data_IF_760963441935
#
_entry.id   IF_760963441935
#
_cell.length_a   1.000
_cell.length_b   1.000
_cell.length_c   1.000
_cell.angle_alpha   90.00
_cell.angle_beta   90.00
_cell.angle_gamma   90.00
#
_symmetry.space_group_name_H-M   'P 1'
#
loop_
_entity.id
_entity.type
_entity.pdbx_description
1 polymer ?
#
# COMPACT_ATOMS: atom_id res chain seq x y z
N UNK A 1 -13.21 45.75 16.84
CA UNK A 1 -11.69 45.47 17.02
C UNK A 1 -11.09 45.56 15.42
N UNK A 2 -9.61 46.19 15.55
CA UNK A 2 -9.55 45.85 13.45
C UNK A 2 -8.98 44.23 13.69
N UNK A 3 -8.87 44.30 12.00
CA UNK A 3 -8.44 42.98 11.50
C UNK A 3 -6.89 42.04 11.85
N UNK A 4 -6.98 41.03 12.18
CA UNK A 4 -5.54 40.66 12.21
C UNK A 4 -4.37 40.59 11.36
N UNK A 5 -3.40 40.88 11.30
CA UNK A 5 -2.56 41.30 9.96
C UNK A 5 -1.72 39.95 9.58
N UNK A 6 -1.58 38.94 10.26
CA UNK A 6 -1.36 38.14 10.42
C UNK A 6 -1.67 36.70 10.21
N UNK A 7 -2.42 36.07 9.78
CA UNK A 7 -3.23 34.51 9.85
C UNK A 7 -2.35 33.84 9.07
N UNK A 8 -2.28 32.40 9.58
CA UNK A 8 -1.39 31.01 9.23
C UNK A 8 -2.00 29.72 9.95
N UNK A 9 -2.25 29.00 8.60
CA UNK A 9 -2.34 27.60 9.23
C UNK A 9 -1.19 26.82 9.88
N UNK A 10 -1.27 26.81 11.32
CA UNK A 10 -0.29 26.18 11.86
C UNK A 10 0.18 24.66 11.58
N UNK A 11 -0.88 23.67 11.26
CA UNK A 11 -1.20 22.45 10.94
C UNK A 11 -2.47 22.29 10.49
N UNK A 12 -2.13 21.23 9.59
CA UNK A 12 -3.67 20.63 8.57
C UNK A 12 -3.14 19.54 8.63
N UNK A 13 -5.27 18.65 8.78
CA UNK A 13 -5.25 17.28 8.52
C UNK A 13 -6.16 17.23 7.15
N UNK A 14 -6.20 16.17 7.02
CA UNK A 14 -7.32 15.82 6.35
C UNK A 14 -8.99 16.43 7.20
N UNK A 15 -8.98 16.40 8.04
CA UNK A 15 -10.70 16.99 8.64
C UNK A 15 -10.24 18.15 9.53
N UNK A 16 -9.09 18.37 9.86
CA UNK A 16 -8.54 19.29 10.71
C UNK A 16 -7.88 20.86 10.03
N UNK A 17 -8.11 22.05 10.40
CA UNK A 17 -7.27 23.62 10.17
C UNK A 17 -6.90 23.60 11.46
N UNK A 18 -5.52 23.96 12.13
CA UNK A 18 -5.41 24.93 13.09
C UNK A 18 -4.55 26.13 12.54
N UNK A 19 -5.82 27.12 12.93
CA UNK A 19 -5.55 28.42 12.71
C UNK A 19 -4.78 29.21 13.58
N UNK A 20 -3.60 29.99 13.79
CA UNK A 20 -3.13 30.94 14.76
C UNK A 20 -3.17 31.91 13.89
N UNK A 21 -2.88 33.24 14.58
CA UNK A 21 -2.99 34.78 14.41
C UNK A 21 -2.58 35.71 15.46
N UNK A 22 -2.15 36.75 14.97
CA UNK A 22 -1.87 37.93 16.05
C UNK A 22 -2.61 38.24 17.04
N UNK A 23 -2.49 38.42 18.16
CA UNK A 23 -4.03 38.75 19.13
C UNK A 23 -4.04 40.78 18.06
N UNK A 24 -5.05 40.71 18.21
CA UNK A 24 -5.97 41.66 17.93
C UNK A 24 -6.25 42.75 19.45
N UNK A 25 -5.78 44.25 19.47
CA UNK A 25 -6.17 44.97 20.25
C UNK A 25 -7.80 45.09 20.87
N UNK A 26 -8.23 44.97 21.55
CA UNK A 26 -9.34 45.48 22.28
C UNK A 26 -10.31 44.60 21.35
N UNK A 27 -10.21 43.31 21.26
CA UNK A 27 -10.71 41.78 20.60
C UNK A 27 -10.61 41.17 22.31
N UNK A 28 -12.12 40.48 22.67
CA UNK A 28 -12.48 39.87 24.12
C UNK A 28 -12.43 38.43 23.19
N UNK A 29 -13.45 38.44 21.58
CA UNK A 29 -13.75 36.91 21.16
C UNK A 29 -13.92 37.27 20.27
N UNK A 30 -12.99 36.38 19.35
CA UNK A 30 -12.66 35.80 18.17
C UNK A 30 -13.93 34.93 17.52
N UNK A 31 -14.72 35.38 16.51
CA UNK A 31 -15.55 34.38 16.11
C UNK A 31 -14.63 34.15 14.20
N UNK A 32 -13.83 32.90 14.32
CA UNK A 32 -13.62 32.10 12.78
C UNK A 32 -14.42 31.32 12.76
N UNK A 33 -14.66 31.77 10.94
CA UNK A 33 -15.54 31.22 10.08
C UNK A 33 -15.22 30.80 8.93
N UNK A 34 -15.44 29.26 8.74
CA UNK A 34 -14.86 28.49 7.51
C UNK A 34 -15.74 27.91 6.45
N UNK A 35 -15.79 28.81 5.11
CA UNK A 35 -16.46 28.53 4.62
C UNK A 35 -16.48 27.37 3.39
N UNK A 36 -16.56 26.53 2.74
CA UNK A 36 -16.89 25.77 1.63
C UNK A 36 -17.93 25.52 1.19
N UNK A 37 -18.04 25.14 0.19
CA UNK A 37 -19.41 25.15 -1.27
C UNK A 37 -20.54 24.79 -0.43
N UNK A 38 -20.75 23.70 0.26
CA UNK A 38 -21.50 22.87 0.49
C UNK A 38 -21.50 23.27 2.40
N UNK A 39 -20.64 23.45 3.40
CA UNK A 39 -20.90 23.95 4.69
C UNK A 39 -20.45 25.60 5.28
N UNK A 40 -20.27 25.34 6.23
CA UNK A 40 -20.00 26.61 7.11
C UNK A 40 -19.66 26.06 8.38
N UNK A 41 -18.16 26.07 8.79
CA UNK A 41 -17.84 25.64 10.20
C UNK A 41 -17.16 26.77 10.63
N UNK A 42 -17.84 26.81 12.39
CA UNK A 42 -17.76 28.13 13.14
C UNK A 42 -16.66 27.59 14.57
N UNK A 43 -15.55 28.76 14.74
CA UNK A 43 -15.49 28.40 16.31
C UNK A 43 -14.97 29.88 16.66
N UNK A 44 -15.30 29.65 17.45
CA UNK A 44 -15.71 31.07 18.84
C UNK A 44 -14.47 30.59 20.47
N UNK A 45 -13.47 31.28 19.90
CA UNK A 45 -12.54 31.56 20.81
C UNK A 45 -11.63 32.89 21.44
N UNK A 46 -11.29 32.75 22.94
CA UNK A 46 -10.96 34.05 23.52
C UNK A 46 -9.17 33.84 22.55
N UNK A 47 -8.79 32.38 23.21
CA UNK A 47 -7.42 33.11 22.35
C UNK A 47 -7.23 33.03 21.11
N UNK A 48 -5.64 33.64 20.17
CA UNK A 48 -5.35 33.74 18.83
C UNK A 48 -5.63 32.56 18.21
N UNK A 49 -6.14 31.73 18.38
CA UNK A 49 -5.79 30.54 17.82
C UNK A 49 -7.73 29.69 17.73
N UNK A 50 -7.37 28.61 16.81
CA UNK A 50 -8.62 27.97 16.60
C UNK A 50 -8.59 26.57 15.78
N UNK A 51 -9.43 25.93 16.22
CA UNK A 51 -8.38 24.24 15.70
C UNK A 51 -10.44 24.33 14.86
N UNK A 52 -10.39 24.44 13.39
CA UNK A 52 -11.78 23.91 12.47
C UNK A 52 -11.62 22.55 12.74
N UNK A 53 -13.14 21.86 13.27
CA UNK A 53 -12.22 20.63 12.47
C UNK A 53 -13.94 20.26 11.96
N UNK A 54 -14.23 18.72 11.43
CA UNK A 54 -15.38 18.23 10.86
C UNK A 54 -15.50 18.88 9.47
N UNK A 55 -13.98 19.10 8.97
CA UNK A 55 -13.78 19.44 7.43
C UNK A 55 -13.40 18.18 6.43
N UNK A 56 -14.18 18.63 5.40
CA UNK A 56 -14.29 17.83 4.03
C UNK A 56 -12.64 17.52 4.03
N UNK A 57 -12.38 16.13 3.15
CA UNK A 57 -10.53 16.09 2.68
C UNK A 57 -10.66 16.93 1.25
N UNK A 58 -9.18 17.39 0.70
CA UNK A 58 -8.82 17.86 -0.57
C UNK A 58 -10.23 19.06 -0.84
N UNK A 59 -10.54 19.90 0.07
CA UNK A 59 -11.35 20.75 -0.33
C UNK A 59 -10.65 22.25 0.15
N UNK A 60 -11.37 23.04 -0.63
CA UNK A 60 -10.59 24.92 -0.38
C UNK A 60 -11.45 25.76 0.86
N UNK A 61 -11.09 25.71 1.72
CA UNK A 61 -12.10 26.54 2.72
C UNK A 61 -11.91 28.00 2.33
N UNK A 62 -12.91 29.24 2.85
CA UNK A 62 -12.75 30.73 2.78
C UNK A 62 -12.77 30.59 4.09
N UNK A 63 -11.41 31.13 4.53
CA UNK A 63 -11.38 31.60 6.10
C UNK A 63 -11.36 32.78 6.73
N UNK A 64 -12.62 33.34 7.65
CA UNK A 64 -12.16 34.44 7.77
C UNK A 64 -12.32 34.90 9.35
N UNK A 65 -11.60 35.78 9.66
CA UNK A 65 -11.28 35.83 11.82
C UNK A 65 -11.90 36.91 11.59
N UNK A 66 -13.43 37.06 12.13
CA UNK A 66 -13.91 38.43 12.74
C UNK A 66 -13.36 38.41 14.43
N UNK A 67 -12.81 39.49 14.76
CA UNK A 67 -12.62 39.81 16.00
C UNK A 67 -13.77 40.46 16.87
N UNK A 68 -14.33 40.28 17.92
CA UNK A 68 -15.43 40.61 18.31
C UNK A 68 -15.21 41.64 19.77
N UNK A 69 -16.07 42.30 20.41
CA UNK A 69 -15.87 42.86 21.52
C UNK A 69 -17.20 43.25 22.23
N UNK A 70 -17.44 43.65 23.39
CA UNK A 70 -18.90 43.74 23.68
C UNK A 70 -19.43 45.47 23.90
N UNK A 71 -18.47 45.90 23.52
CA UNK A 71 -18.70 47.60 22.79
C UNK A 71 -18.79 48.09 22.15
N UNK A 72 -18.09 47.26 20.72
CA UNK A 72 -18.06 48.03 19.75
C UNK A 72 -18.46 46.36 18.89
N UNK A 73 -18.97 45.75 19.27
CA UNK A 73 -19.56 44.11 18.81
C UNK A 73 -18.27 44.06 17.84
N UNK A 74 -19.00 43.17 16.43
CA UNK A 74 -17.86 42.39 15.98
C UNK A 74 -17.77 43.42 14.34
N UNK A 75 -16.42 43.21 13.73
CA UNK A 75 -16.13 43.56 12.75
C UNK A 75 -15.71 42.76 11.60
N UNK A 76 -17.34 43.04 10.89
CA UNK A 76 -17.64 42.29 9.60
C UNK A 76 -16.83 42.81 8.28
N UNK A 77 -15.62 43.25 8.36
CA UNK A 77 -14.77 44.00 7.12
C UNK A 77 -13.67 43.38 6.97
N UNK A 78 -13.52 41.92 7.78
CA UNK A 78 -11.93 41.25 7.52
C UNK A 78 -11.93 40.52 6.49
N UNK A 79 -11.15 40.39 5.46
CA UNK A 79 -11.12 39.64 4.18
C UNK A 79 -11.10 38.12 4.54
N UNK A 80 -11.29 37.50 3.15
CA UNK A 80 -11.43 35.91 3.63
C UNK A 80 -9.87 35.31 3.13
N UNK A 81 -9.45 34.56 3.43
CA UNK A 81 -8.20 34.02 3.17
C UNK A 81 -8.64 32.67 2.77
N UNK A 82 -8.15 31.64 1.85
CA UNK A 82 -8.13 30.25 1.40
C UNK A 82 -7.24 29.60 1.46
N UNK A 83 -7.26 28.28 2.04
CA UNK A 83 -6.59 27.11 2.92
C UNK A 83 -7.55 26.27 2.45
N UNK A 84 -6.36 25.12 1.88
CA UNK A 84 -6.92 23.67 1.52
C UNK A 84 -6.59 22.84 3.01
N UNK A 85 -7.70 21.48 3.06
CA UNK A 85 -7.05 20.61 3.98
C UNK A 85 -6.23 19.65 2.95
N UNK A 86 -5.58 18.39 3.74
CA UNK A 86 -4.89 17.91 3.25
C UNK A 86 -5.86 16.17 2.65
N UNK A 87 -4.86 15.71 1.56
CA UNK A 87 -6.21 15.13 1.08
C UNK A 87 -6.62 14.45 1.63
N UNK A 88 -7.76 13.49 0.95
CA UNK A 88 -8.36 12.39 1.06
C UNK A 88 -7.76 11.20 1.04
N UNK A 89 -8.41 9.97 1.85
CA UNK A 89 -7.32 8.90 1.92
C UNK A 89 -7.56 7.99 0.96
N UNK A 90 -6.30 7.40 -0.06
CA UNK A 90 -6.78 7.08 -1.16
C UNK A 90 -7.53 5.16 -1.08
N UNK A 91 -8.23 4.97 -1.72
CA UNK A 91 -8.81 3.20 -1.57
C UNK A 91 -8.04 2.41 -2.50
N UNK A 92 -7.49 1.14 -2.02
CA UNK A 92 -6.69 0.31 -2.53
C UNK A 92 -7.50 -0.79 -3.25
N UNK A 93 -8.21 -0.22 -4.72
CA UNK A 93 -8.82 -1.40 -5.57
C UNK A 93 -8.31 -2.55 -6.00
N UNK A 94 -6.95 -2.75 -6.42
CA UNK A 94 -6.26 -3.85 -6.64
C UNK A 94 -4.72 -3.59 -6.25
N UNK A 95 -4.86 -5.05 -6.18
CA UNK A 95 -2.97 -5.70 -5.63
C UNK A 95 -2.83 -7.23 -6.41
N UNK A 96 -2.43 -6.70 -7.94
CA UNK A 96 -1.65 -7.85 -8.62
C UNK A 96 -0.11 -8.15 -8.97
N UNK A 97 -0.56 -9.20 -8.72
CA UNK A 97 1.49 -9.73 -8.61
C UNK A 97 1.70 -10.12 -10.50
N UNK A 98 2.52 -9.27 -11.44
CA UNK A 98 3.11 -8.99 -12.73
C UNK A 98 3.80 -9.98 -13.14
N UNK A 99 4.66 -10.55 -12.45
CA UNK A 99 5.97 -11.43 -12.80
C UNK A 99 6.24 -11.34 -11.40
N UNK A 100 6.28 -13.36 -11.88
CA UNK A 100 6.56 -14.24 -10.81
C UNK A 100 8.11 -14.49 -10.37
N UNK A 101 9.00 -14.03 -11.96
CA UNK A 101 10.43 -13.92 -11.78
C UNK A 101 11.05 -12.66 -10.98
N UNK A 102 10.35 -11.80 -11.40
CA UNK A 102 10.63 -10.59 -10.67
C UNK A 102 10.47 -10.00 -9.58
N UNK A 103 9.50 -10.95 -8.57
CA UNK A 103 8.56 -10.51 -7.50
C UNK A 103 7.54 -9.05 -7.55
N UNK A 104 7.63 -9.37 -8.86
CA UNK A 104 6.61 -7.39 -9.15
C UNK A 104 5.42 -7.46 -8.71
N UNK A 105 4.97 -6.15 -7.69
CA UNK A 105 3.50 -6.51 -7.79
C UNK A 105 2.80 -4.93 -8.21
N UNK A 106 1.79 -4.62 -8.83
CA UNK A 106 1.44 -3.68 -8.96
C UNK A 106 0.07 -3.18 -8.43
N UNK A 107 0.32 -1.85 -7.28
CA UNK A 107 -1.07 -1.66 -6.84
C UNK A 107 -1.69 -0.39 -7.36
N UNK A 108 -3.11 -0.27 -6.88
CA UNK A 108 -3.80 0.53 -7.72
C UNK A 108 -4.92 0.89 -6.86
N UNK A 109 -5.17 2.00 -7.15
CA UNK A 109 -6.17 2.73 -6.00
C UNK A 109 -6.79 3.73 -7.00
N UNK A 110 -8.01 4.23 -6.09
CA UNK A 110 -9.04 5.30 -6.56
C UNK A 110 -8.81 6.71 -6.04
N UNK A 111 -8.96 7.42 -6.18
CA UNK A 111 -8.41 9.19 -5.57
C UNK A 111 -9.30 9.94 -6.04
N UNK A 112 -9.81 11.00 -5.74
CA UNK A 112 -10.55 12.46 -5.79
C UNK A 112 -9.81 13.52 -5.64
N UNK A 113 -8.23 13.44 -5.08
CA UNK A 113 -7.42 14.56 -4.61
C UNK A 113 -6.92 14.72 -5.86
N UNK A 114 -6.52 15.94 -5.73
CA UNK A 114 -6.40 17.47 -6.71
C UNK A 114 -4.70 17.15 -6.84
N UNK A 115 -3.73 17.10 -7.76
CA UNK A 115 -2.32 17.40 -7.88
C UNK A 115 -1.77 16.45 -6.46
N UNK A 116 -2.33 15.75 -6.31
CA UNK A 116 -1.32 14.97 -5.18
C UNK A 116 -0.32 13.64 -5.50
N UNK A 117 0.67 13.96 -4.93
CA UNK A 117 1.42 12.30 -5.18
C UNK A 117 1.00 11.37 -3.96
N UNK A 118 1.30 10.12 -4.31
CA UNK A 118 0.81 8.98 -3.56
C UNK A 118 2.17 8.20 -3.49
N UNK A 119 2.21 7.96 -2.19
CA UNK A 119 3.35 6.68 -1.28
C UNK A 119 2.70 5.74 -1.52
N UNK A 120 3.20 4.55 -1.86
CA UNK A 120 2.62 3.10 -1.81
C UNK A 120 3.74 2.64 -0.63
N UNK A 121 3.73 2.13 0.55
CA UNK A 121 4.22 1.24 1.32
C UNK A 121 3.79 -0.25 1.35
N UNK A 122 4.54 -1.31 1.74
CA UNK A 122 4.53 -2.65 1.51
C UNK A 122 5.26 -2.88 2.68
N UNK A 123 4.78 -3.30 3.77
CA UNK A 123 5.29 -3.55 5.14
C UNK A 123 5.32 -5.14 5.24
N UNK A 124 6.40 -6.05 5.20
CA UNK A 124 6.32 -6.95 6.15
C UNK A 124 6.39 -7.67 6.72
N UNK A 125 6.14 -8.48 7.68
CA UNK A 125 6.21 -8.82 9.03
C UNK A 125 7.37 -9.40 9.71
N UNK A 126 8.57 -9.38 8.78
CA UNK A 126 9.62 -9.34 9.26
C UNK A 126 10.23 -7.88 9.34
N UNK A 127 9.54 -6.74 8.98
CA UNK A 127 10.16 -5.80 9.68
C UNK A 127 10.75 -5.00 7.94
N UNK A 128 10.27 -5.66 6.60
CA UNK A 128 11.34 -5.17 5.52
C UNK A 128 10.11 -4.50 4.97
N UNK A 129 10.71 -2.68 4.81
CA UNK A 129 10.00 -2.05 3.84
C UNK A 129 10.19 -1.71 2.78
N UNK A 130 9.11 -1.67 1.65
CA UNK A 130 9.22 -1.62 0.36
C UNK A 130 8.53 -0.24 -0.31
N UNK A 131 8.80 0.94 -0.99
CA UNK A 131 8.28 1.87 -0.87
C UNK A 131 7.92 2.51 -2.71
N UNK A 132 6.85 2.62 -2.59
CA UNK A 132 6.87 2.91 -4.52
C UNK A 132 5.97 4.62 -4.46
N UNK A 133 6.54 5.40 -5.33
CA UNK A 133 5.62 6.63 -5.79
C UNK A 133 5.55 6.91 -6.55
N UNK A 134 4.25 7.38 -7.05
CA UNK A 134 3.47 7.63 -8.16
C UNK A 134 2.64 8.83 -8.11
N UNK A 135 2.48 9.76 -9.18
CA UNK A 135 1.77 10.76 -9.71
C UNK A 135 0.10 10.35 -10.06
N UNK A 136 -0.07 8.66 -10.43
CA UNK A 136 -1.23 8.31 -11.15
C UNK A 136 -1.93 7.83 -10.13
N UNK A 137 -2.69 6.42 -10.51
CA UNK A 137 -3.26 5.32 -10.02
C UNK A 137 -2.87 4.16 -9.45
N UNK A 138 -1.70 3.84 -10.08
CA UNK A 138 -0.98 2.86 -9.61
C UNK A 138 0.64 3.08 -9.56
N UNK A 139 1.07 2.06 -8.80
CA UNK A 139 2.02 2.28 -9.16
C UNK A 139 3.20 0.45 -8.76
N UNK A 140 4.30 0.14 -9.60
CA UNK A 140 5.03 -0.75 -9.34
C UNK A 140 5.67 -0.85 -8.39
N UNK A 141 5.62 -1.83 -6.98
CA UNK A 141 6.78 -1.91 -6.53
C UNK A 141 7.20 -3.63 -6.55
N UNK A 142 8.91 -3.63 -6.81
CA UNK A 142 9.77 -4.52 -7.08
C UNK A 142 10.66 -4.98 -6.16
N UNK A 143 11.46 -6.18 -6.66
CA UNK A 143 12.29 -6.92 -5.59
C UNK A 143 11.99 -7.17 -4.35
N UNK A 144 9.96 -7.65 -4.45
CA UNK A 144 9.88 -8.00 -2.92
C UNK A 144 10.36 -9.51 -3.02
N UNK A 145 11.12 -10.04 -1.81
CA UNK A 145 11.24 -11.52 -1.18
C UNK A 145 9.92 -12.53 -1.91
N UNK A 146 10.66 -13.53 -2.47
CA UNK A 146 9.25 -14.31 -2.54
C UNK A 146 8.90 -15.22 -1.29
N UNK A 147 7.94 -16.46 -1.19
CA UNK A 147 7.47 -16.51 -0.08
C UNK A 147 6.68 -15.73 1.26
N UNK A 148 7.10 -14.63 1.04
CA UNK A 148 7.13 -13.51 2.33
C UNK A 148 5.27 -12.89 2.12
N UNK A 149 4.89 -12.63 3.30
CA UNK A 149 3.34 -12.03 3.34
C UNK A 149 3.85 -10.36 4.05
N UNK A 150 3.04 -9.73 3.35
CA UNK A 150 3.30 -7.71 3.58
C UNK A 150 1.99 -7.48 3.64
N UNK A 151 1.48 -6.35 4.16
CA UNK A 151 0.80 -5.46 4.59
C UNK A 151 0.93 -3.90 3.08
N UNK A 152 0.08 -3.81 2.51
CA UNK A 152 0.13 -2.82 1.66
C UNK A 152 -0.85 -1.76 1.98
N UNK A 153 0.22 -0.08 2.25
CA UNK A 153 -1.07 0.60 2.50
C UNK A 153 -0.65 1.34 1.42
N UNK A 154 -1.60 2.95 0.90
CA UNK A 154 -1.35 4.04 0.67
C UNK A 154 -1.34 5.45 0.95
N UNK A 155 -0.57 6.34 0.88
CA UNK A 155 -1.19 7.56 1.64
C UNK A 155 -0.90 8.67 0.24
N UNK A 156 -1.85 9.69 0.23
CA UNK A 156 -1.72 10.74 -0.87
C UNK A 156 -0.99 12.33 -0.10
N UNK A 157 -0.25 12.80 -0.42
CA UNK A 157 0.44 14.16 -0.08
C UNK A 157 0.51 14.97 -1.05
N UNK A 158 -0.21 16.26 -0.93
CA UNK A 158 0.24 17.37 -1.28
C UNK A 158 0.58 18.61 -0.64
N UNK A 159 0.61 20.05 -0.78
CA UNK A 159 1.27 21.31 -0.47
C UNK A 159 0.68 20.90 1.04
N UNK A 160 -0.56 20.85 0.64
CA UNK A 160 -1.56 21.37 2.35
C UNK A 160 -1.10 20.32 3.76
N UNK A 161 -0.60 18.80 3.08
CA UNK A 161 0.01 17.85 4.09
C UNK A 161 -0.50 16.46 3.48
N UNK A 162 -0.52 15.90 4.19
CA UNK A 162 -0.57 14.12 3.89
C UNK A 162 -2.15 13.97 4.51
N UNK A 163 -2.60 12.62 3.64
CA UNK A 163 -3.75 11.96 4.23
C UNK A 163 -3.22 10.92 5.34
N UNK A 164 -4.60 10.55 6.02
CA UNK A 164 -4.23 9.42 6.44
C UNK A 164 -3.83 8.20 5.45
N UNK A 165 -3.46 6.98 5.92
CA UNK A 165 -2.79 5.71 5.30
C UNK A 165 -4.25 5.22 4.97
N UNK A 166 -4.45 4.28 3.89
CA UNK A 166 -5.49 3.76 3.21
C UNK A 166 -5.83 2.78 3.91
N UNK A 167 -6.58 1.96 3.91
CA UNK A 167 -6.83 0.53 4.38
C UNK A 167 -5.73 -0.22 4.09
N UNK A 168 -5.43 -1.45 5.36
CA UNK A 168 -4.18 -2.10 4.83
C UNK A 168 -4.80 -3.40 3.99
N UNK A 169 -4.19 -3.83 2.83
CA UNK A 169 -4.49 -5.20 1.76
C UNK A 169 -3.30 -5.76 2.50
N UNK A 170 -4.02 -7.48 2.37
CA UNK A 170 -3.02 -8.18 2.81
C UNK A 170 -2.48 -8.58 1.26
N UNK A 171 -1.01 -8.85 1.05
CA UNK A 171 -0.30 -9.21 -0.21
C UNK A 171 0.60 -10.38 0.16
N UNK A 172 -0.11 -12.28 -0.19
CA UNK A 172 1.20 -13.23 -0.58
C UNK A 172 2.24 -13.09 -1.68
N UNK A 173 3.49 -12.85 -1.55
CA UNK A 173 3.95 -13.11 -2.99
C UNK A 173 4.00 -14.76 -3.07
N UNK A 174 4.33 -14.98 -4.46
CA UNK A 174 4.58 -16.51 -5.21
C UNK A 174 5.51 -17.16 -4.28
N UNK A 175 5.23 -18.50 -4.01
CA UNK A 175 6.35 -19.16 -3.67
C UNK A 175 7.40 -19.28 -3.84
N UNK A 176 8.76 -19.05 -2.93
CA UNK A 176 10.19 -19.37 -3.81
C UNK A 176 10.44 -20.75 -4.56
N UNK A 177 11.48 -20.97 -5.61
CA UNK A 177 11.86 -21.89 -6.41
C UNK A 177 13.01 -22.72 -5.13
N UNK A 178 12.58 -23.85 -4.92
CA UNK A 178 13.62 -24.75 -3.87
C UNK A 178 15.09 -24.53 -4.79
N UNK A 179 15.98 -24.35 -3.85
CA UNK A 179 17.46 -24.29 -4.29
C UNK A 179 17.98 -24.81 -4.65
N UNK A 180 17.88 -26.55 -4.03
CA UNK A 180 18.40 -27.82 -4.02
C UNK A 180 17.06 -28.78 -4.46
N UNK A 181 17.47 -29.26 -6.14
CA UNK A 181 16.95 -30.83 -6.42
C UNK A 181 17.74 -32.01 -6.62
N UNK A 182 17.23 -32.91 -6.10
CA UNK A 182 18.31 -34.60 -6.39
C UNK A 182 17.57 -35.53 -6.50
N UNK A 183 17.74 -35.44 -8.08
CA UNK A 183 17.54 -36.94 -8.37
C UNK A 183 18.08 -38.51 -8.50
N UNK A 184 17.14 -38.94 -7.29
CA UNK A 184 18.19 -40.57 -7.74
C UNK A 184 17.19 -41.57 -8.06
N UNK A 185 18.25 -42.36 -8.56
CA UNK A 185 17.27 -43.87 -8.85
C UNK A 185 17.48 -44.74 -7.99
N UNK A 186 16.09 -45.39 -8.13
CA UNK A 186 15.13 -46.25 -6.94
C UNK A 186 15.55 -47.72 -7.64
N UNK A 187 15.06 -47.70 -8.61
CA UNK A 187 15.12 -48.89 -9.74
C UNK A 187 14.85 -48.55 -11.52
N UNK A 188 15.10 -49.44 -12.15
CA UNK A 188 15.05 -49.16 -13.70
C UNK A 188 13.28 -48.45 -14.06
N UNK A 189 12.57 -48.54 -13.06
CA UNK A 189 11.18 -48.13 -13.29
C UNK A 189 10.58 -47.04 -12.59
N UNK A 190 11.63 -46.92 -11.32
CA UNK A 190 10.93 -45.44 -10.56
C UNK A 190 12.65 -44.63 -10.13
N UNK A 191 11.94 -43.23 -9.87
CA UNK A 191 13.09 -42.62 -9.57
C UNK A 191 12.51 -41.58 -8.66
N UNK A 192 13.40 -41.52 -7.30
CA UNK A 192 13.13 -40.33 -6.24
C UNK A 192 13.77 -38.85 -6.59
N UNK A 193 12.86 -38.19 -6.12
CA UNK A 193 13.09 -36.46 -6.42
C UNK A 193 12.72 -35.88 -5.55
N UNK A 194 13.60 -35.42 -5.12
CA UNK A 194 13.94 -34.88 -3.72
C UNK A 194 14.31 -33.67 -3.91
N UNK A 195 13.44 -32.09 -2.84
CA UNK A 195 14.58 -31.28 -3.05
C UNK A 195 14.16 -30.26 -1.49
N UNK A 196 14.83 -28.92 -1.38
CA UNK A 196 14.90 -28.40 -0.29
C UNK A 196 13.34 -27.85 -0.08
N UNK A 197 13.48 -27.28 1.46
CA UNK A 197 12.18 -26.54 1.80
C UNK A 197 12.17 -25.10 1.12
N UNK A 198 11.09 -24.67 0.05
CA UNK A 198 10.76 -23.74 -0.25
C UNK A 198 9.94 -22.45 0.76
N UNK A 199 10.58 -21.42 0.59
CA UNK A 199 9.71 -20.60 1.27
C UNK A 199 8.58 -20.10 0.52
N UNK A 200 7.31 -19.90 1.81
CA UNK A 200 6.11 -19.84 1.40
C UNK A 200 5.23 -20.94 0.74
N UNK A 201 5.69 -21.84 0.24
CA UNK A 201 5.26 -22.86 -0.09
C UNK A 201 4.74 -23.79 0.66
N UNK A 202 2.93 -24.38 0.51
CA UNK A 202 2.65 -25.44 1.62
C UNK A 202 2.78 -26.59 0.46
N UNK A 203 2.47 -27.15 -0.53
CA UNK A 203 1.93 -28.16 -1.42
C UNK A 203 3.26 -28.01 -2.53
N UNK A 204 3.80 -29.21 -3.15
CA UNK A 204 4.45 -29.32 -4.48
C UNK A 204 3.94 -30.33 -5.00
N UNK A 205 3.99 -30.26 -6.35
CA UNK A 205 3.75 -30.75 -7.73
C UNK A 205 5.28 -30.95 -8.31
N UNK A 206 5.84 -31.98 -8.37
CA UNK A 206 7.06 -32.27 -9.10
C UNK A 206 6.20 -33.18 -10.53
N UNK A 207 7.15 -32.78 -11.43
CA UNK A 207 6.69 -33.51 -13.05
C UNK A 207 7.89 -33.90 -13.31
N UNK A 208 8.40 -35.16 -13.85
CA UNK A 208 9.31 -36.14 -15.10
C UNK A 208 8.54 -35.83 -16.26
N UNK A 209 9.38 -35.00 -17.41
CA UNK A 209 8.40 -34.62 -18.44
C UNK A 209 9.35 -35.05 -19.57
N UNK A 210 9.17 -36.06 -20.26
CA UNK A 210 10.38 -36.50 -21.34
C UNK A 210 9.49 -37.22 -23.06
N UNK A 211 10.12 -36.76 -24.37
CA UNK A 211 9.70 -37.50 -25.60
C UNK A 211 8.45 -38.75 -25.18
N UNK A 212 9.34 -39.54 -23.92
CA UNK A 212 8.78 -41.15 -24.28
C UNK A 212 7.73 -41.48 -23.16
N UNK A 213 7.66 -40.33 -22.25
CA UNK A 213 7.09 -40.44 -20.55
C UNK A 213 6.35 -39.24 -19.74
N UNK A 214 6.05 -39.33 -19.41
CA UNK A 214 5.21 -38.15 -17.91
C UNK A 214 5.39 -38.76 -16.72
N UNK A 215 5.23 -38.56 -15.85
CA UNK A 215 4.97 -38.85 -14.47
C UNK A 215 5.18 -37.67 -13.53
N UNK A 216 4.15 -37.64 -12.53
CA UNK A 216 3.93 -36.61 -11.95
C UNK A 216 3.51 -36.90 -10.42
N UNK A 217 3.71 -36.08 -9.30
CA UNK A 217 3.56 -36.47 -7.96
C UNK A 217 3.08 -34.92 -7.30
N UNK A 218 2.06 -35.07 -6.38
CA UNK A 218 1.84 -33.98 -5.75
C UNK A 218 1.78 -34.39 -4.10
N UNK A 219 2.32 -33.42 -3.22
CA UNK A 219 2.75 -33.87 -1.94
C UNK A 219 2.91 -32.46 -1.10
N UNK A 220 2.99 -32.88 0.11
CA UNK A 220 3.19 -31.57 1.16
C UNK A 220 4.76 -31.75 1.44
N UNK A 221 5.40 -32.98 1.07
CA UNK A 221 6.29 -33.37 1.45
C UNK A 221 7.63 -33.12 0.43
N UNK A 222 8.73 -32.93 1.06
CA UNK A 222 10.15 -32.18 0.25
C UNK A 222 10.52 -33.05 -0.96
N UNK A 223 9.43 -34.29 -1.07
CA UNK A 223 10.29 -35.48 -1.82
C UNK A 223 8.63 -36.44 -2.02
N UNK A 224 8.88 -37.08 -3.82
CA UNK A 224 8.09 -37.86 -4.01
C UNK A 224 8.83 -38.89 -5.24
N UNK A 225 8.18 -40.38 -4.42
CA UNK A 225 9.07 -41.41 -5.85
C UNK A 225 7.83 -41.04 -7.30
N UNK A 226 8.57 -41.45 -8.12
CA UNK A 226 7.40 -41.24 -9.87
C UNK A 226 7.98 -42.60 -9.94
N UNK A 227 7.18 -43.59 -10.57
CA UNK A 227 7.20 -44.77 -11.41
C UNK A 227 7.02 -44.63 -12.59
N UNK A 228 7.12 -45.93 -13.40
CA UNK A 228 6.66 -45.86 -15.08
C UNK A 228 7.49 -45.03 -15.69
N UNK A 229 8.57 -44.73 -15.62
CA UNK A 229 10.00 -43.97 -16.60
C UNK A 229 10.44 -45.37 -17.23
N UNK A 230 11.05 -44.78 -18.35
CA UNK A 230 12.26 -45.25 -19.37
C UNK A 230 13.35 -44.98 -19.52
N UNK A 231 14.08 -46.48 -18.92
CA UNK A 231 15.43 -46.55 -18.98
C UNK A 231 16.46 -45.79 -20.37
N UNK A 232 17.14 -44.68 -19.19
CA UNK A 232 18.68 -44.54 -20.97
C UNK A 232 17.20 -43.20 -21.33
N UNK A 233 16.59 -42.45 -20.69
CA UNK A 233 15.83 -41.21 -21.46
C UNK A 233 16.16 -40.12 -20.36
N UNK A 234 16.56 -39.23 -21.05
CA UNK A 234 16.60 -37.60 -19.93
C UNK A 234 14.98 -37.12 -20.04
N UNK A 235 14.82 -37.24 -18.88
CA UNK A 235 14.08 -36.69 -18.15
C UNK A 235 14.57 -35.14 -17.73
N UNK A 236 13.40 -34.06 -18.24
CA UNK A 236 13.29 -32.98 -17.29
C UNK A 236 12.53 -32.78 -16.46
N UNK A 237 13.09 -32.18 -15.26
CA UNK A 237 11.82 -31.72 -13.68
C UNK A 237 11.07 -31.30 -13.97
N UNK A 238 10.57 -30.53 -13.70
CA UNK A 238 10.14 -29.37 -13.53
C UNK A 238 9.19 -29.65 -11.82
N UNK A 239 9.21 -28.74 -11.25
CA UNK A 239 8.92 -28.39 -10.06
C UNK A 239 7.49 -27.44 -9.20
N UNK A 240 6.89 -27.32 -9.35
CA UNK A 240 5.57 -26.12 -9.21
C UNK A 240 5.57 -26.26 -7.54
N UNK A 241 5.73 -24.71 -6.65
CA UNK A 241 5.10 -24.94 -5.66
C UNK A 241 4.48 -23.36 -5.10
N UNK A 242 3.57 -24.33 -4.67
CA UNK A 242 2.26 -23.69 -4.25
C UNK A 242 1.82 -23.38 -2.85
N UNK A 243 1.62 -22.30 -2.51
CA UNK A 243 0.94 -21.25 -1.37
C UNK A 243 0.00 -21.51 -0.81
N UNK A 244 0.00 -21.18 0.27
CA UNK A 244 -1.67 -20.91 0.94
C UNK A 244 -2.46 -20.51 0.28
N UNK A 245 -2.53 -20.12 -0.29
CA UNK A 245 -3.56 -18.89 -0.90
C UNK A 245 -3.98 -19.50 -2.75
N UNK A 246 -3.08 -20.26 -3.31
CA UNK A 246 -2.55 -20.58 -4.68
C UNK A 246 -2.22 -19.80 -5.28
N UNK A 247 -1.24 -18.96 -4.64
CA UNK A 247 0.47 -18.47 -5.92
C UNK A 247 0.67 -19.67 -5.93
N UNK A 248 1.03 -19.86 -7.28
CA UNK A 248 2.11 -21.02 -7.97
C UNK A 248 3.27 -20.16 -8.00
N UNK A 249 4.15 -21.62 -8.39
CA UNK A 249 5.54 -21.04 -8.85
C UNK A 249 6.28 -22.19 -9.60
N UNK A 250 6.56 -22.20 -11.03
CA UNK A 250 7.15 -23.41 -11.75
C UNK A 250 8.41 -22.64 -11.91
N UNK A 251 9.66 -23.90 -11.42
CA UNK A 251 11.31 -24.23 -11.57
C UNK A 251 11.01 -24.97 -12.28
N UNK A 252 11.73 -24.81 -13.87
CA UNK A 252 13.03 -26.39 -14.10
C UNK A 252 13.97 -26.46 -13.81
N UNK A 253 14.50 -27.69 -13.82
CA UNK A 253 15.70 -28.12 -13.97
C UNK A 253 15.85 -28.91 -14.60
N UNK A 254 17.02 -29.24 -14.93
CA UNK A 254 17.85 -29.52 -16.58
C UNK A 254 18.99 -30.57 -16.53
N UNK A 255 19.29 -31.68 -17.31
CA UNK A 255 20.31 -32.40 -16.79
C UNK A 255 20.34 -33.33 -15.94
N UNK A 256 19.21 -34.25 -15.94
CA UNK A 256 18.63 -35.47 -15.50
C UNK A 256 18.76 -36.92 -16.04
N UNK A 257 19.66 -37.34 -16.28
CA UNK A 257 19.98 -38.95 -17.17
C UNK A 257 18.99 -39.85 -15.97
N UNK A 258 18.17 -40.69 -16.16
CA UNK A 258 17.73 -41.95 -15.50
C UNK A 258 17.82 -43.38 -16.02
#
# INVERSE_FOLDING_TARGET
>A
PCCPEHSTVSAASWETLLMEWSPVRGADLYETRAVDANEVILCNDTAPRCALSDLTCNARYSVVIIPCNDVSGCNLTCSPQTHETAPCMPEITAVSQINMSSSSVLVSWTSDNTAANYTVSVIGLVGDTHVCHSNGTSCLVSNLPCGSEYEVSATASTSAGESMPSYTVPLETAPCCPDNLTVSQVTQAMTNVTWSLANGAQTYIASLSSPRGHAQCHTMETGCVMGCITCGTNYTVSLEAISRTGHETECTYHGFSA
#
